data_IF_040795699427
#
_entry.id   IF_040795699427
#
_cell.length_a   1.000
_cell.length_b   1.000
_cell.length_c   1.000
_cell.angle_alpha   90.00
_cell.angle_beta   90.00
_cell.angle_gamma   90.00
#
_symmetry.space_group_name_H-M   'P 1'
#
loop_
_entity.id
_entity.type
_entity.pdbx_description
1 polymer ?
#
# COMPACT_ATOMS: atom_id res chain seq x y z
N UNK A 1 -30.15 -38.15 -9.99
CA UNK A 1 -30.90 -36.94 -11.38
C UNK A 1 -29.55 -35.55 -10.35
N UNK A 2 -28.88 -35.08 -11.05
CA UNK A 2 -27.61 -34.40 -10.82
C UNK A 2 -28.07 -33.05 -10.96
N UNK A 3 -27.39 -31.78 -10.13
CA UNK A 3 -27.28 -30.36 -10.51
C UNK A 3 -26.21 -30.07 -9.83
N UNK A 4 -24.92 -29.63 -10.79
CA UNK A 4 -23.39 -29.62 -10.29
C UNK A 4 -23.37 -27.86 -10.37
N UNK A 5 -22.09 -27.24 -9.58
CA UNK A 5 -21.41 -26.30 -9.98
C UNK A 5 -21.69 -24.63 -9.24
N UNK A 6 -21.47 -24.01 -8.56
CA UNK A 6 -20.55 -22.86 -8.24
C UNK A 6 -20.72 -22.59 -6.72
N UNK A 7 -19.42 -21.96 -6.14
CA UNK A 7 -18.32 -22.24 -6.34
C UNK A 7 -17.65 -22.12 -5.14
N UNK A 8 -16.85 -23.46 -5.77
CA UNK A 8 -15.87 -22.93 -4.78
C UNK A 8 -14.63 -21.88 -5.36
N UNK A 9 -14.85 -20.49 -4.53
CA UNK A 9 -14.22 -19.55 -4.78
C UNK A 9 -14.01 -18.28 -3.78
N UNK A 10 -14.10 -18.69 -2.30
CA UNK A 10 -14.61 -17.73 -1.45
C UNK A 10 -13.63 -17.93 -0.27
N UNK A 11 -13.03 -18.41 -0.06
CA UNK A 11 -11.97 -19.11 1.01
C UNK A 11 -10.53 -19.35 1.03
N UNK A 12 -10.19 -18.97 0.15
CA UNK A 12 -8.41 -18.32 -0.32
C UNK A 12 -7.85 -17.32 -0.50
N UNK A 13 -8.68 -16.28 -0.02
CA UNK A 13 -7.91 -15.22 -0.42
C UNK A 13 -7.16 -14.16 0.84
N UNK A 14 -7.47 -14.83 2.26
CA UNK A 14 -6.05 -14.60 3.16
C UNK A 14 -5.49 -15.48 3.86
N UNK A 15 -4.26 -15.47 3.09
CA UNK A 15 -2.77 -16.07 3.68
C UNK A 15 -2.60 -14.82 4.32
N UNK A 16 -3.12 -15.00 5.96
CA UNK A 16 -2.71 -14.01 6.66
C UNK A 16 -1.38 -13.89 7.57
N UNK A 17 -0.66 -15.02 7.09
CA UNK A 17 0.53 -15.32 7.58
C UNK A 17 1.83 -15.54 7.03
N UNK A 18 1.89 -14.77 5.97
CA UNK A 18 2.66 -14.34 4.92
C UNK A 18 3.26 -13.45 4.71
N UNK A 19 2.23 -12.35 5.84
CA UNK A 19 2.33 -10.86 5.63
C UNK A 19 3.29 -10.39 6.00
N UNK A 20 3.58 -10.45 7.59
CA UNK A 20 4.64 -10.33 8.26
C UNK A 20 6.11 -10.21 7.95
N UNK A 21 6.26 -11.82 7.67
CA UNK A 21 7.56 -12.13 7.34
C UNK A 21 7.95 -11.47 5.85
N UNK A 22 7.59 -10.97 4.72
CA UNK A 22 7.40 -9.81 3.52
C UNK A 22 7.38 -9.07 4.09
N UNK A 23 7.28 -8.68 5.02
CA UNK A 23 7.02 -6.87 5.54
C UNK A 23 8.21 -6.91 5.86
N UNK A 24 8.70 -7.68 6.53
CA UNK A 24 10.32 -7.27 7.48
C UNK A 24 11.08 -7.99 6.27
N UNK A 25 11.02 -8.46 5.77
CA UNK A 25 12.38 -8.62 4.38
C UNK A 25 12.25 -7.49 3.70
N UNK A 26 10.87 -7.03 3.57
CA UNK A 26 10.89 -5.19 2.88
C UNK A 26 11.22 -4.01 3.63
N UNK A 27 11.19 -4.35 5.07
CA UNK A 27 12.05 -3.06 5.83
C UNK A 27 13.07 -3.07 5.68
N UNK A 28 13.73 -5.00 5.65
CA UNK A 28 15.18 -4.88 6.11
C UNK A 28 15.52 -4.58 4.64
N UNK A 29 15.16 -4.57 3.15
CA UNK A 29 15.41 -4.31 2.22
C UNK A 29 16.01 -2.86 2.33
N UNK A 30 14.91 -1.72 2.52
CA UNK A 30 14.58 -0.42 2.17
C UNK A 30 15.06 -0.10 3.69
N UNK A 31 15.81 -0.35 4.59
CA UNK A 31 16.65 -0.18 5.32
C UNK A 31 17.84 -0.30 4.82
N UNK A 32 18.28 -1.07 4.25
CA UNK A 32 19.52 -1.62 3.93
C UNK A 32 20.19 -0.81 2.63
N UNK A 33 19.18 -0.70 1.70
CA UNK A 33 19.45 0.18 0.45
C UNK A 33 19.60 1.70 0.51
N UNK A 34 18.51 1.94 1.20
CA UNK A 34 18.45 3.69 1.16
C UNK A 34 18.37 4.32 2.18
N UNK A 35 18.54 3.71 3.33
CA UNK A 35 18.49 4.31 4.78
C UNK A 35 17.61 4.98 4.96
N UNK A 36 16.15 4.51 4.38
CA UNK A 36 14.89 4.89 4.75
C UNK A 36 14.50 4.34 5.84
N UNK A 37 14.65 3.93 7.15
CA UNK A 37 13.75 3.62 8.18
C UNK A 37 12.55 3.88 7.66
N UNK A 38 11.57 3.15 6.97
CA UNK A 38 10.27 2.86 7.49
C UNK A 38 9.80 2.96 8.85
N UNK A 39 9.07 3.89 9.10
CA UNK A 39 8.75 3.88 10.64
C UNK A 39 10.03 5.09 11.33
N UNK A 40 11.22 5.18 11.01
CA UNK A 40 12.22 5.56 12.00
C UNK A 40 12.08 7.17 11.62
N UNK A 41 12.00 7.34 10.93
CA UNK A 41 12.04 9.30 10.48
C UNK A 41 10.38 9.55 10.37
N UNK A 42 9.78 10.80 11.66
CA UNK A 42 8.94 11.17 11.23
C UNK A 42 8.83 12.49 10.77
N UNK A 43 7.88 11.61 9.20
CA UNK A 43 7.60 12.92 8.50
C UNK A 43 8.48 12.64 7.16
N UNK A 44 9.43 11.89 6.87
CA UNK A 44 9.68 11.58 5.70
C UNK A 44 8.92 11.21 4.61
N UNK A 45 9.00 11.92 3.48
CA UNK A 45 8.11 11.93 2.22
C UNK A 45 8.84 10.62 1.13
N UNK A 46 7.88 9.51 0.97
CA UNK A 46 8.30 8.26 0.29
C UNK A 46 7.52 8.40 -0.95
N UNK A 47 8.17 7.80 -1.69
CA UNK A 47 7.51 8.74 -3.29
C UNK A 47 7.41 6.83 -4.26
N UNK A 48 6.71 6.81 -4.72
CA UNK A 48 7.01 5.60 -5.32
C UNK A 48 6.06 5.74 -6.30
N UNK A 49 6.17 5.14 -8.04
CA UNK A 49 5.19 5.19 -9.09
C UNK A 49 4.29 3.33 -8.62
N UNK A 50 3.07 4.35 -8.48
CA UNK A 50 1.88 3.13 -7.92
C UNK A 50 1.10 3.26 -9.64
N UNK A 51 1.08 1.16 -10.12
CA UNK A 51 0.44 0.98 -11.18
C UNK A 51 -0.36 0.59 -10.87
N UNK A 52 -2.03 0.77 -10.84
CA UNK A 52 -2.84 0.13 -10.36
C UNK A 52 -3.54 -0.54 -11.69
N UNK A 53 -3.89 -1.56 -11.67
CA UNK A 53 -5.11 -2.59 -12.41
C UNK A 53 -6.51 -1.75 -12.39
N UNK A 54 -7.38 -2.05 -12.70
CA UNK A 54 -8.64 -1.58 -12.94
C UNK A 54 -9.39 -2.05 -11.66
N UNK A 55 -9.25 -3.49 -11.53
CA UNK A 55 -9.31 -4.62 -10.13
C UNK A 55 -9.24 -3.75 -9.28
N UNK A 56 -7.74 -2.94 -9.21
CA UNK A 56 -7.17 -2.54 -7.87
C UNK A 56 -7.75 -1.37 -7.61
N UNK A 57 -8.17 -0.65 -8.24
CA UNK A 57 -9.05 1.07 -8.43
C UNK A 57 -10.64 0.96 -7.52
N UNK A 58 -10.74 -0.28 -7.53
CA UNK A 58 -12.46 -0.37 -7.03
C UNK A 58 -12.31 -1.28 -5.73
N UNK A 59 -11.06 -1.39 -5.35
CA UNK A 59 -10.91 -2.04 -3.99
C UNK A 59 -11.36 -1.21 -2.83
N UNK A 60 -11.84 -1.52 -2.24
CA UNK A 60 -11.92 -0.90 -0.51
C UNK A 60 -11.01 -0.50 -0.05
N UNK A 61 -10.92 0.70 0.85
CA UNK A 61 -9.73 1.07 1.37
C UNK A 61 -9.06 -0.31 2.82
N UNK A 62 -10.44 -0.88 2.70
CA UNK A 62 -10.13 -1.54 3.83
C UNK A 62 -9.56 -3.10 3.76
N UNK A 63 -9.06 -3.48 2.36
CA UNK A 63 -7.90 -4.08 1.29
C UNK A 63 -6.32 -4.16 2.09
N UNK A 64 -6.32 -2.68 2.27
CA UNK A 64 -4.63 -2.36 2.81
C UNK A 64 -4.54 -2.18 4.48
N UNK A 65 -5.24 -2.83 5.40
CA UNK A 65 -5.38 -3.49 6.74
C UNK A 65 -4.20 -2.14 7.44
N UNK A 66 -5.18 -1.08 7.60
CA UNK A 66 -4.73 -0.16 7.90
C UNK A 66 -5.24 0.26 9.08
N UNK A 67 -4.54 0.96 10.15
CA UNK A 67 -5.17 1.25 11.56
C UNK A 67 -6.06 1.69 11.91
N UNK A 68 -7.31 1.82 12.77
CA UNK A 68 -8.41 2.37 12.75
C UNK A 68 -8.19 3.94 12.65
N UNK A 69 -7.62 4.31 13.05
CA UNK A 69 -7.20 5.83 12.90
C UNK A 69 -7.06 6.35 11.49
N UNK A 70 -6.31 5.45 10.55
CA UNK A 70 -5.53 6.12 9.19
C UNK A 70 -7.21 5.34 8.77
N UNK A 71 -8.14 4.26 8.78
CA UNK A 71 -8.58 3.94 7.84
C UNK A 71 -10.15 4.98 8.33
N UNK A 72 -10.46 5.45 9.07
CA UNK A 72 -11.76 6.76 10.00
C UNK A 72 -10.60 7.96 9.43
N UNK A 73 -9.62 8.40 9.06
CA UNK A 73 -9.46 9.44 8.54
C UNK A 73 -9.83 9.98 7.06
N UNK A 74 -9.45 8.67 6.33
CA UNK A 74 -9.22 8.30 5.01
C UNK A 74 -11.15 8.37 4.96
N UNK A 75 -11.64 7.71 5.42
CA UNK A 75 -13.24 7.56 5.46
C UNK A 75 -13.42 8.88 4.92
N UNK A 76 -13.41 9.69 6.55
CA UNK A 76 -13.88 10.90 6.37
C UNK A 76 -13.69 12.17 5.67
N UNK A 77 -12.42 11.89 4.90
CA UNK A 77 -12.22 12.85 3.84
C UNK A 77 -12.35 12.76 2.67
N UNK A 78 -13.00 11.25 2.34
CA UNK A 78 -14.18 11.13 1.54
C UNK A 78 -13.47 9.93 0.70
N UNK A 79 -12.37 8.97 1.02
CA UNK A 79 -12.03 8.37 0.11
C UNK A 79 -12.60 6.59 0.73
N UNK A 80 -13.30 6.15 -0.29
CA UNK A 80 -13.09 4.66 -0.11
C UNK A 80 -13.02 3.36 -1.00
N UNK A 81 -12.30 4.01 -1.73
CA UNK A 81 -11.72 3.27 -2.62
C UNK A 81 -10.06 4.01 -2.62
N UNK A 82 -9.50 2.66 -3.01
CA UNK A 82 -7.96 2.75 -2.97
C UNK A 82 -7.38 3.28 -4.73
N UNK A 83 -8.27 3.47 -5.62
CA UNK A 83 -8.09 4.03 -6.84
C UNK A 83 -8.49 5.92 -6.54
N UNK A 84 -9.34 5.95 -5.35
CA UNK A 84 -9.65 7.05 -5.43
C UNK A 84 -8.77 7.85 -4.66
N UNK A 85 -8.13 7.19 -3.80
CA UNK A 85 -6.74 7.35 -3.08
C UNK A 85 -5.41 7.66 -3.84
N UNK A 86 -5.58 6.79 -4.55
CA UNK A 86 -4.21 6.73 -5.51
C UNK A 86 -4.22 8.22 -6.26
N UNK A 87 -5.43 8.36 -7.36
CA UNK A 87 -6.03 9.74 -7.95
C UNK A 87 -5.35 10.37 -7.11
N UNK A 88 -5.52 11.26 -6.08
CA UNK A 88 -5.33 12.65 -5.48
C UNK A 88 -3.92 12.24 -4.97
N UNK A 89 -3.48 11.51 -4.47
CA UNK A 89 -1.92 11.55 -4.41
C UNK A 89 -1.42 11.52 -5.23
N UNK A 90 -1.52 11.68 -6.38
CA UNK A 90 -0.75 11.66 -7.72
C UNK A 90 -1.14 12.66 -8.46
N UNK A 91 -2.25 13.55 -8.19
CA UNK A 91 -2.59 14.97 -7.89
C UNK A 91 -1.30 16.19 -7.26
N UNK A 92 -0.98 15.60 -6.10
CA UNK A 92 0.14 16.39 -5.18
C UNK A 92 -0.58 16.37 -3.92
N UNK A 93 -2.27 15.57 -3.81
CA UNK A 93 -2.70 15.84 -2.41
C UNK A 93 -1.51 15.57 -1.38
N UNK A 94 -1.63 16.71 -0.43
CA UNK A 94 -1.03 16.33 0.99
C UNK A 94 -2.39 15.65 2.40
N UNK A 95 -2.12 14.08 1.75
CA UNK A 95 -2.53 13.59 2.83
C UNK A 95 -2.56 14.00 4.40
N UNK A 96 -1.38 14.71 4.86
CA UNK A 96 -1.12 15.67 6.18
C UNK A 96 -2.27 16.47 6.64
N UNK A 97 -2.86 16.65 5.67
CA UNK A 97 -3.80 17.92 5.50
C UNK A 97 -5.09 17.55 6.40
N UNK A 98 -5.87 16.58 5.80
CA UNK A 98 -6.57 15.51 6.21
C UNK A 98 -6.52 15.53 8.13
N UNK A 99 -7.72 15.82 8.39
CA UNK A 99 -8.30 16.12 9.67
C UNK A 99 -7.98 14.64 10.40
N UNK A 100 -6.95 14.76 11.18
CA UNK A 100 -6.45 13.55 12.49
C UNK A 100 -5.73 12.05 11.86
N UNK A 101 -4.95 12.84 10.17
CA UNK A 101 -3.93 11.98 9.33
C UNK A 101 -2.64 12.58 10.13
N UNK A 102 -1.78 11.95 10.91
CA UNK A 102 -0.79 12.98 11.50
C UNK A 102 0.45 11.85 10.92
N UNK A 103 1.50 12.36 10.83
CA UNK A 103 2.85 12.21 10.26
C UNK A 103 3.01 10.56 10.73
N UNK A 104 2.41 9.64 11.30
CA UNK A 104 2.38 7.98 11.65
C UNK A 104 1.07 7.58 10.89
N UNK A 105 -0.13 8.03 10.46
CA UNK A 105 -0.77 7.59 9.88
C UNK A 105 -0.55 7.83 7.91
N UNK A 106 0.32 8.99 8.15
CA UNK A 106 0.62 8.91 6.32
C UNK A 106 1.64 8.42 6.12
N UNK A 107 2.80 7.93 6.82
CA UNK A 107 3.19 6.27 6.74
C UNK A 107 3.01 5.30 6.77
N UNK A 108 2.41 4.90 7.60
CA UNK A 108 1.32 3.71 7.62
C UNK A 108 0.71 3.50 6.04
N UNK A 109 -0.22 5.07 5.89
CA UNK A 109 -1.16 4.51 4.60
C UNK A 109 0.06 4.36 3.30
N UNK A 110 1.34 5.08 3.17
CA UNK A 110 2.01 4.87 1.91
C UNK A 110 2.93 3.72 1.90
N UNK A 111 3.33 3.01 3.36
CA UNK A 111 3.59 1.80 3.43
C UNK A 111 2.95 0.72 2.93
N UNK A 112 1.59 0.86 3.24
CA UNK A 112 0.61 -0.14 3.10
C UNK A 112 0.19 -0.38 1.92
N UNK A 113 0.10 1.25 0.76
CA UNK A 113 -0.24 0.95 -0.54
C UNK A 113 1.34 0.72 -1.71
N UNK A 114 2.37 0.98 -1.21
CA UNK A 114 3.53 -0.05 -1.40
C UNK A 114 3.55 -1.16 -1.14
N UNK A 115 3.24 -1.63 -0.44
CA UNK A 115 3.25 -3.46 0.04
C UNK A 115 1.87 -3.70 -1.13
N UNK A 116 0.56 -3.29 -0.62
CA UNK A 116 -0.43 -4.27 -2.06
C UNK A 116 0.12 -3.39 -3.11
N UNK A 117 1.00 -2.76 -3.65
CA UNK A 117 1.16 -2.34 -5.36
C UNK A 117 2.24 -3.69 -5.46
N UNK A 118 3.25 -4.22 -4.46
CA UNK A 118 4.02 -4.72 -4.87
C UNK A 118 3.37 -6.10 -4.46
N UNK A 119 2.12 -6.72 -4.23
CA UNK A 119 1.83 -8.26 -3.94
C UNK A 119 0.90 -8.47 -4.99
N UNK A 120 0.54 -7.14 -5.74
CA UNK A 120 -0.37 -8.02 -7.11
C UNK A 120 0.49 -7.78 -8.12
N UNK A 121 2.00 -7.65 -7.68
CA UNK A 121 2.73 -7.93 -9.20
C UNK A 121 3.79 -9.04 -9.76
N UNK A 122 4.10 -9.72 -10.18
CA UNK A 122 5.11 -10.61 -10.08
C UNK A 122 6.42 -10.44 -9.56
N UNK A 123 6.70 -11.71 -9.22
CA UNK A 123 8.53 -11.88 -8.93
C UNK A 123 9.27 -10.78 -9.14
N UNK A 124 9.63 -11.10 -10.96
CA UNK A 124 10.09 -10.12 -11.86
C UNK A 124 10.16 -8.70 -11.61
N UNK A 125 8.85 -8.59 -11.45
CA UNK A 125 8.64 -6.79 -11.53
C UNK A 125 8.44 -6.06 -10.10
N UNK A 126 8.42 -7.14 -9.15
CA UNK A 126 8.70 -6.69 -7.74
C UNK A 126 10.42 -6.19 -7.46
N UNK A 127 10.87 -6.78 -8.07
CA UNK A 127 12.71 -6.88 -8.01
C UNK A 127 12.57 -5.13 -8.37
N UNK A 128 12.06 -5.28 -9.81
CA UNK A 128 12.29 -4.09 -10.70
C UNK A 128 12.04 -2.47 -10.18
N UNK A 129 10.71 -2.90 -9.89
CA UNK A 129 10.02 -1.97 -8.85
C UNK A 129 11.02 -1.47 -7.65
N UNK A 130 11.33 -2.26 -6.80
CA UNK A 130 12.01 -1.75 -5.68
C UNK A 130 13.30 -1.31 -5.96
N UNK A 131 14.12 -1.23 -6.81
CA UNK A 131 15.01 -0.78 -7.77
C UNK A 131 14.43 0.99 -7.81
N UNK A 132 13.14 1.02 -8.83
CA UNK A 132 13.34 2.18 -9.52
C UNK A 132 12.92 3.05 -7.99
N UNK A 133 12.00 2.27 -7.25
CA UNK A 133 11.67 3.25 -6.13
C UNK A 133 12.63 4.05 -5.01
N UNK A 134 14.12 2.99 -4.86
CA UNK A 134 15.16 2.93 -4.02
C UNK A 134 15.69 4.69 -5.12
N UNK A 135 15.67 4.37 -6.70
CA UNK A 135 16.52 5.62 -7.48
C UNK A 135 15.77 7.07 -7.14
N UNK A 136 14.20 6.60 -7.63
CA UNK A 136 13.72 7.84 -7.09
C UNK A 136 13.87 8.71 -5.68
N UNK A 137 13.96 7.69 -4.23
CA UNK A 137 13.92 8.47 -3.67
C UNK A 137 15.46 8.79 -3.09
N UNK A 138 15.89 8.56 -4.02
CA UNK A 138 17.79 8.83 -3.69
C UNK A 138 17.97 10.33 -4.84
N UNK A 139 17.27 10.64 -5.75
CA UNK A 139 17.28 11.22 -6.69
C UNK A 139 16.03 13.07 -6.15
N UNK A 140 15.35 12.71 -5.39
CA UNK A 140 13.92 13.56 -4.59
C UNK A 140 14.46 14.53 -3.46
#
# INVERSE_FOLDING_TARGET
MPLLKSSKMSTEVCAMTKNSEKYEQIKKIFKDAAGIGLHERHGGKFYFSMRLTPQMEVCDIAVLDLSVRATNGLRRAGYHTVGELCIDLSNGADLKKIRNCGAKSYSEIMEKLFLFNLANMSEQRQRLFILETIEKNHRM
#
